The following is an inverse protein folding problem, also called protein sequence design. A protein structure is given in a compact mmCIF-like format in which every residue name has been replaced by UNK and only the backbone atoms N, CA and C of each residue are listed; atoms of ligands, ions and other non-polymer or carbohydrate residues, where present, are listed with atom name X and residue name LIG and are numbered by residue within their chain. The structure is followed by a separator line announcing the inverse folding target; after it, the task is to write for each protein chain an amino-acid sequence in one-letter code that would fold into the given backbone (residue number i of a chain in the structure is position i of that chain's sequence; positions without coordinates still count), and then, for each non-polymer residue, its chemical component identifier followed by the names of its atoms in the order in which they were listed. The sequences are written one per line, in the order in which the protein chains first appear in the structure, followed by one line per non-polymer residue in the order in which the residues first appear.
data_IF_008396057066
#
_entry.id   IF_008396057066
#
_cell.length_a   1.000
_cell.length_b   1.000
_cell.length_c   1.000
_cell.angle_alpha   90.00
_cell.angle_beta   90.00
_cell.angle_gamma   90.00
#
_symmetry.space_group_name_H-M   'P 1'
#
loop_
_entity.id
_entity.type
_entity.pdbx_description
1 polymer ?
#
# COMPACT_ATOMS: atom_id res chain seq x y z
N UNK A 1 -49.58 2.74 4.47
CA UNK A 1 -48.03 3.35 4.61
C UNK A 1 -47.44 1.88 5.21
N UNK A 2 -47.07 1.36 4.28
CA UNK A 2 -45.95 0.46 4.17
C UNK A 2 -44.30 0.62 4.30
N UNK A 3 -44.12 0.45 5.58
CA UNK A 3 -42.88 1.11 5.67
C UNK A 3 -41.66 0.03 4.96
N UNK A 4 -40.84 1.08 4.15
CA UNK A 4 -39.48 0.12 3.55
C UNK A 4 -38.60 0.10 4.85
N UNK A 5 -38.70 -1.04 5.17
CA UNK A 5 -37.62 -2.14 5.46
C UNK A 5 -36.14 -1.98 4.88
N UNK A 6 -35.30 -0.63 5.47
CA UNK A 6 -33.83 -0.90 4.96
C UNK A 6 -32.58 -1.31 5.48
N UNK A 7 -32.76 -2.81 5.02
CA UNK A 7 -31.79 -3.89 5.22
C UNK A 7 -30.51 -2.97 5.12
N UNK A 8 -29.58 -2.11 6.13
CA UNK A 8 -28.47 -1.79 6.65
C UNK A 8 -27.75 -3.08 7.42
N UNK A 9 -27.16 -3.92 6.12
CA UNK A 9 -26.76 -5.19 6.87
C UNK A 9 -25.62 -4.81 7.78
N UNK A 10 -25.60 -5.65 9.21
CA UNK A 10 -24.80 -5.50 9.98
C UNK A 10 -24.14 -6.81 10.14
N UNK A 11 -22.82 -7.07 9.28
CA UNK A 11 -21.47 -7.61 9.60
C UNK A 11 -21.62 -7.88 10.97
N UNK A 12 -22.23 -9.80 11.30
CA UNK A 12 -21.94 -10.30 12.83
C UNK A 12 -20.02 -9.80 13.58
N UNK A 13 -20.06 -9.30 14.46
CA UNK A 13 -18.60 -8.83 15.17
C UNK A 13 -18.10 -10.73 15.52
N UNK A 14 -17.12 -10.77 14.73
CA UNK A 14 -16.33 -11.86 15.23
C UNK A 14 -15.96 -13.44 14.28
N UNK A 15 -16.55 -12.95 13.44
CA UNK A 15 -16.29 -14.24 12.46
C UNK A 15 -15.80 -14.00 11.05
N UNK A 16 -14.57 -14.27 10.14
CA UNK A 16 -14.13 -13.61 8.92
C UNK A 16 -14.43 -14.74 8.47
N UNK A 17 -15.14 -14.79 7.39
CA UNK A 17 -15.04 -15.83 5.93
C UNK A 17 -13.73 -15.17 5.03
N UNK A 18 -13.07 -16.64 4.86
CA UNK A 18 -11.71 -16.54 4.46
C UNK A 18 -11.91 -17.25 2.70
N UNK A 19 -11.47 -16.85 1.59
CA UNK A 19 -11.20 -17.93 0.06
C UNK A 19 -9.63 -18.25 -0.22
N UNK A 20 -9.67 -19.39 -0.34
CA UNK A 20 -7.75 -19.37 -0.51
C UNK A 20 -7.91 -20.06 -1.96
N UNK A 21 -6.45 -19.82 -2.55
CA UNK A 21 -5.77 -20.80 -3.83
C UNK A 21 -4.94 -20.85 -3.91
N UNK A 22 -4.05 -21.47 -4.54
CA UNK A 22 -2.51 -22.11 -4.23
C UNK A 22 -2.17 -21.67 -5.89
N UNK A 23 -0.76 -20.77 -5.40
CA UNK A 23 -0.27 -20.33 -6.52
C UNK A 23 -0.07 -21.61 -7.36
N UNK A 24 0.15 -21.49 -8.92
CA UNK A 24 0.38 -22.18 -9.81
C UNK A 24 1.98 -22.75 -9.91
N UNK A 25 2.76 -21.48 -9.25
CA UNK A 25 3.92 -21.42 -10.30
C UNK A 25 5.01 -21.70 -8.85
N UNK A 26 4.19 -20.72 -7.45
CA UNK A 26 4.82 -20.95 -5.98
C UNK A 26 4.82 -22.15 -5.16
N UNK A 27 5.19 -22.14 -3.88
CA UNK A 27 5.18 -23.01 -2.92
C UNK A 27 4.24 -21.99 -2.21
N UNK A 28 3.09 -21.52 -2.13
CA UNK A 28 2.32 -20.54 -1.23
C UNK A 28 0.85 -20.46 -1.58
N UNK A 29 -0.08 -20.21 -0.56
CA UNK A 29 -1.21 -19.66 -0.59
C UNK A 29 -1.76 -18.85 -0.67
N UNK A 30 -2.80 -17.89 -1.57
CA UNK A 30 -3.35 -16.92 -1.10
C UNK A 30 -4.40 -16.96 -0.64
N UNK A 31 -4.34 -16.24 0.54
CA UNK A 31 -5.73 -15.91 1.37
C UNK A 31 -6.48 -14.48 1.07
N UNK A 32 -7.35 -14.81 1.18
CA UNK A 32 -8.53 -13.51 0.75
C UNK A 32 -9.80 -13.43 1.80
N UNK A 33 -9.50 -12.21 2.68
CA UNK A 33 -10.64 -12.00 3.67
C UNK A 33 -11.99 -11.67 2.83
N UNK A 34 -12.78 -12.33 2.42
CA UNK A 34 -14.36 -12.19 2.37
C UNK A 34 -15.15 -11.28 2.99
N UNK A 35 -15.33 -10.79 4.47
CA UNK A 35 -15.85 -10.34 5.00
C UNK A 35 -15.48 -8.87 4.79
N UNK A 36 -13.82 -8.77 5.00
CA UNK A 36 -13.60 -7.63 4.79
C UNK A 36 -13.66 -6.62 3.16
N UNK A 37 -13.55 -7.69 2.22
CA UNK A 37 -14.10 -7.05 0.93
C UNK A 37 -15.08 -6.84 0.50
N UNK A 38 -16.13 -7.57 1.26
CA UNK A 38 -17.63 -7.20 1.20
C UNK A 38 -18.36 -6.16 1.93
N UNK A 39 -17.11 -5.81 2.83
CA UNK A 39 -17.81 -4.59 4.02
C UNK A 39 -17.83 -3.35 3.52
N UNK A 40 -18.62 -2.44 4.05
CA UNK A 40 -18.66 -0.95 3.67
C UNK A 40 -17.24 -0.04 4.20
N UNK A 41 -16.41 -0.93 4.19
CA UNK A 41 -15.28 0.25 5.20
C UNK A 41 -15.04 1.02 3.19
N UNK A 42 -14.69 1.88 3.69
CA UNK A 42 -14.20 3.17 3.25
C UNK A 42 -12.57 3.80 3.40
N UNK A 43 -11.79 3.71 2.31
CA UNK A 43 -10.51 4.93 2.71
C UNK A 43 -10.96 5.99 3.50
N UNK A 44 -10.05 6.33 4.08
CA UNK A 44 -10.77 7.91 4.95
C UNK A 44 -9.38 9.03 4.12
N UNK A 45 -8.49 8.28 3.11
CA UNK A 45 -7.24 9.47 2.60
C UNK A 45 -8.01 10.34 2.06
N UNK A 46 -7.31 11.52 2.26
CA UNK A 46 -7.88 12.55 1.84
C UNK A 46 -9.26 13.06 3.08
N UNK A 47 -9.61 12.67 3.69
CA UNK A 47 -10.90 12.81 4.37
C UNK A 47 -10.58 12.43 6.02
N UNK A 48 -9.35 12.97 6.23
CA UNK A 48 -9.22 12.90 7.79
C UNK A 48 -8.11 11.41 8.23
N UNK A 49 -7.28 10.98 7.10
CA UNK A 49 -6.55 9.79 7.57
C UNK A 49 -5.42 10.18 8.11
N UNK A 50 -5.06 9.61 9.55
CA UNK A 50 -3.63 10.00 10.09
C UNK A 50 -2.38 9.35 10.09
N UNK A 51 -2.54 9.12 8.80
CA UNK A 51 -1.60 8.25 8.07
C UNK A 51 -1.02 6.55 8.85
N UNK A 52 -0.33 6.29 8.73
CA UNK A 52 0.04 4.44 9.58
C UNK A 52 1.52 4.44 10.02
N UNK A 53 2.04 5.44 10.35
CA UNK A 53 3.12 5.31 11.28
C UNK A 53 2.59 5.35 12.28
N UNK A 54 3.58 4.97 13.58
CA UNK A 54 3.39 4.48 15.08
C UNK A 54 3.05 5.97 16.15
N UNK A 55 3.05 7.33 15.29
CA UNK A 55 2.25 8.03 15.77
C UNK A 55 1.19 8.94 14.91
N UNK A 56 -0.22 9.30 14.63
CA UNK A 56 -0.71 10.22 14.07
C UNK A 56 0.20 11.36 13.35
N UNK A 57 0.34 11.26 12.27
CA UNK A 57 1.03 12.58 11.31
C UNK A 57 0.43 12.97 10.29
N UNK A 58 -1.50 13.49 10.25
CA UNK A 58 -2.06 13.89 9.21
C UNK A 58 -1.66 14.89 8.40
N UNK A 59 -0.88 15.78 9.07
CA UNK A 59 0.25 16.90 8.15
C UNK A 59 0.87 16.54 7.10
N UNK A 60 1.33 15.31 7.26
CA UNK A 60 2.76 14.82 6.27
C UNK A 60 0.99 14.92 4.85
N UNK A 61 0.01 14.10 5.16
CA UNK A 61 -0.76 13.33 3.90
C UNK A 61 -0.43 12.81 3.06
N UNK A 62 0.45 11.40 4.13
CA UNK A 62 1.03 10.26 2.96
C UNK A 62 0.22 9.16 3.56
N UNK A 63 -0.99 9.36 3.99
CA UNK A 63 -1.95 8.14 4.45
C UNK A 63 -0.93 6.91 4.61
N UNK A 64 -1.54 5.49 4.06
CA UNK A 64 -1.03 4.37 4.05
C UNK A 64 0.06 4.39 3.25
N UNK A 65 0.82 5.41 2.55
CA UNK A 65 2.09 5.60 1.99
C UNK A 65 3.08 6.30 2.75
N UNK A 66 2.96 5.73 4.34
CA UNK A 66 4.13 6.96 5.15
C UNK A 66 5.10 6.20 5.37
N UNK A 67 5.62 4.80 5.16
CA UNK A 67 6.69 4.60 4.69
C UNK A 67 7.17 3.88 3.24
N UNK A 68 6.43 4.52 2.92
CA UNK A 68 7.25 4.51 1.08
C UNK A 68 7.13 3.04 0.78
N UNK A 69 7.82 2.84 -0.91
CA UNK A 69 8.48 1.46 -1.36
C UNK A 69 9.09 0.78 -0.70
N UNK A 70 9.26 -0.30 -0.10
CA UNK A 70 10.63 -1.00 -0.03
C UNK A 70 11.37 -1.99 -1.18
N UNK A 71 12.15 -2.20 -1.39
CA UNK A 71 12.99 -2.81 -2.61
C UNK A 71 13.10 -4.40 -1.79
N UNK A 72 12.65 -5.64 -2.77
CA UNK A 72 12.12 -7.02 -2.59
C UNK A 72 13.36 -7.25 -2.19
N UNK A 73 14.70 -6.94 -3.09
CA UNK A 73 15.60 -7.45 -2.98
C UNK A 73 16.73 -7.21 -3.88
N UNK A 74 18.07 -7.81 -4.59
CA UNK A 74 19.03 -7.63 -5.21
C UNK A 74 18.42 -7.23 -6.47
N UNK A 75 17.88 -8.03 -7.22
CA UNK A 75 17.03 -8.28 -8.65
C UNK A 75 16.06 -7.07 -8.76
N UNK A 76 15.68 -6.52 -7.78
CA UNK A 76 14.36 -5.16 -7.74
C UNK A 76 15.26 -4.17 -7.30
N UNK A 77 16.36 -4.00 -6.76
CA UNK A 77 17.57 -3.13 -7.06
C UNK A 77 17.98 -2.62 -7.92
N UNK A 78 18.20 -3.80 -9.05
CA UNK A 78 19.14 -3.78 -10.16
C UNK A 78 18.18 -3.30 -11.29
N UNK A 79 16.66 -3.70 -11.47
CA UNK A 79 15.66 -3.19 -12.11
C UNK A 79 15.52 -1.43 -12.11
N UNK A 80 15.65 -1.19 -10.48
CA UNK A 80 15.23 -0.18 -10.30
C UNK A 80 16.14 1.42 -10.40
N UNK A 81 17.21 0.59 -10.40
CA UNK A 81 18.70 1.34 -10.71
C UNK A 81 18.91 1.46 -12.51
N UNK A 82 18.54 0.68 -13.26
CA UNK A 82 18.49 0.76 -14.79
C UNK A 82 17.41 1.18 -14.93
N UNK A 83 16.51 1.71 -14.57
CA UNK A 83 15.18 2.58 -14.82
C UNK A 83 15.70 4.17 -14.27
N UNK A 84 16.05 4.31 -13.39
CA UNK A 84 16.66 5.43 -12.73
C UNK A 84 17.67 5.82 -13.93
N UNK A 85 18.46 5.08 -14.37
CA UNK A 85 19.48 5.50 -15.22
C UNK A 85 18.91 6.36 -16.56
N UNK A 86 17.45 5.70 -16.82
CA UNK A 86 16.94 5.83 -18.60
C UNK A 86 15.87 7.57 -17.96
N UNK A 87 16.29 7.91 -16.93
CA UNK A 87 15.69 9.36 -16.81
C UNK A 87 16.35 10.00 -17.37
N UNK A 88 15.51 11.30 -17.50
CA UNK A 88 16.13 12.63 -18.19
C UNK A 88 16.43 13.74 -16.91
N UNK A 89 16.61 14.96 -17.07
CA UNK A 89 16.75 15.82 -16.19
C UNK A 89 15.72 16.70 -15.55
N UNK A 90 14.50 16.22 -17.07
CA UNK A 90 12.92 16.72 -16.87
C UNK A 90 12.36 16.21 -16.24
N UNK A 91 12.23 14.82 -15.70
CA UNK A 91 11.93 13.69 -15.37
C UNK A 91 12.42 13.38 -13.84
N UNK A 92 13.66 14.17 -13.47
CA UNK A 92 13.78 13.76 -12.28
C UNK A 92 14.38 14.93 -11.35
N UNK A 93 13.74 15.21 -10.93
CA UNK A 93 13.69 16.35 -9.90
C UNK A 93 15.07 16.14 -8.73
N UNK A 94 15.48 15.01 -8.56
CA UNK A 94 16.50 14.91 -8.08
C UNK A 94 18.08 14.39 -8.07
N UNK A 95 17.90 14.40 -9.72
CA UNK A 95 18.94 13.99 -10.60
C UNK A 95 20.48 14.66 -9.93
N UNK A 96 20.75 15.72 -9.77
CA UNK A 96 21.84 15.86 -8.93
C UNK A 96 22.49 15.40 -7.92
N UNK A 97 21.23 15.05 -6.89
CA UNK A 97 21.87 14.16 -5.81
C UNK A 97 21.76 13.11 -5.64
N UNK A 98 21.30 12.63 -6.98
CA UNK A 98 21.55 10.89 -7.55
C UNK A 98 22.92 10.81 -7.85
N UNK A 99 23.25 11.50 -8.81
CA UNK A 99 24.69 11.80 -8.93
C UNK A 99 25.97 11.74 -8.12
N UNK A 100 25.54 12.15 -7.03
CA UNK A 100 26.61 12.13 -5.93
C UNK A 100 26.12 10.88 -4.50
N UNK A 101 25.31 10.55 -4.74
CA UNK A 101 24.51 9.82 -3.68
C UNK A 101 24.06 8.37 -3.98
N UNK A 102 23.84 8.15 -5.12
CA UNK A 102 23.56 6.82 -5.65
C UNK A 102 21.43 7.24 -5.94
N UNK A 103 20.89 6.25 -6.68
CA UNK A 103 19.38 6.88 -6.59
C UNK A 103 18.68 5.78 -5.48
N UNK A 104 18.72 4.74 -4.18
CA UNK A 104 18.81 4.30 -3.82
C UNK A 104 19.39 4.61 -1.95
N UNK A 105 18.75 4.98 -0.87
CA UNK A 105 18.60 5.05 0.19
C UNK A 105 18.65 3.70 0.66
N UNK A 106 19.31 3.29 1.97
CA UNK A 106 19.38 2.70 2.60
C UNK A 106 18.83 2.41 3.87
N UNK A 107 17.81 2.54 4.57
CA UNK A 107 17.25 2.66 5.70
C UNK A 107 18.13 1.73 6.90
N UNK A 108 18.06 2.36 8.03
CA UNK A 108 18.86 2.08 9.23
C UNK A 108 20.62 2.55 9.28
N UNK A 109 21.43 3.38 8.10
CA UNK A 109 22.54 3.47 8.44
C UNK A 109 22.79 4.94 8.73
#
# INVERSE_FOLDING_TARGET
MTAIGGGHGRAGGGEHEWWSVDDPDEDRTWLFDVTFLSSNWTCLYGCGCNGVLDAPAPELAQGCCSYGAHLSGPEDVGRVEAAAASLTTEQWQHRQRAARQGPLKRQGG
#
